data_IF_266448856710
#
_entry.id   IF_266448856710
#
_cell.length_a   1.000
_cell.length_b   1.000
_cell.length_c   1.000
_cell.angle_alpha   90.00
_cell.angle_beta   90.00
_cell.angle_gamma   90.00
#
_symmetry.space_group_name_H-M   'P 1'
#
loop_
_entity.id
_entity.type
_entity.pdbx_description
1 polymer ?
#
# COMPACT_ATOMS: atom_id res chain seq x y z
N UNK A 1 16.58 -24.22 12.24
CA UNK A 1 17.43 -23.84 10.78
C UNK A 1 18.84 -23.01 11.00
N UNK A 2 19.22 -22.72 10.35
CA UNK A 2 21.34 -22.99 10.53
C UNK A 2 20.57 -21.24 10.22
N UNK A 3 21.62 -20.40 11.24
CA UNK A 3 21.85 -19.10 10.57
C UNK A 3 22.97 -18.68 9.54
N UNK A 4 22.54 -18.72 8.32
CA UNK A 4 23.49 -18.44 6.99
C UNK A 4 23.64 -17.56 6.41
N UNK A 5 23.24 -16.03 7.47
CA UNK A 5 23.84 -15.08 7.09
C UNK A 5 23.70 -13.73 8.49
N UNK A 6 24.57 -13.02 8.72
CA UNK A 6 24.21 -11.70 9.93
C UNK A 6 24.71 -10.75 9.35
N UNK A 7 24.20 -9.35 9.61
CA UNK A 7 24.40 -8.49 9.47
C UNK A 7 24.14 -7.26 10.04
N UNK A 8 25.38 -6.45 10.37
CA UNK A 8 25.11 -5.22 11.70
C UNK A 8 25.46 -3.69 10.73
N UNK A 9 24.10 -3.40 11.02
CA UNK A 9 24.10 -2.08 10.43
C UNK A 9 23.99 -1.19 11.33
N UNK A 10 23.96 0.17 11.15
CA UNK A 10 23.58 1.32 12.17
C UNK A 10 22.95 1.34 12.90
N UNK A 11 21.71 1.32 11.77
CA UNK A 11 20.00 1.18 12.55
C UNK A 11 19.67 0.04 13.07
N UNK A 12 20.12 -1.31 12.00
CA UNK A 12 19.57 -2.36 12.67
C UNK A 12 20.62 -3.68 12.58
N UNK A 13 19.87 -5.04 13.24
CA UNK A 13 20.55 -5.75 12.88
C UNK A 13 19.78 -6.88 11.89
N UNK A 14 20.38 -7.69 10.84
CA UNK A 14 19.57 -8.62 10.26
C UNK A 14 20.34 -9.96 10.54
N UNK A 15 19.41 -10.73 10.34
CA UNK A 15 19.41 -12.44 10.39
C UNK A 15 19.11 -13.18 9.44
N UNK A 16 20.07 -13.88 8.78
CA UNK A 16 19.28 -14.83 7.19
C UNK A 16 19.52 -16.31 8.05
N UNK A 17 18.11 -17.22 7.79
CA UNK A 17 17.95 -18.27 8.54
C UNK A 17 17.45 -19.03 7.03
N UNK A 18 17.67 -20.64 6.81
CA UNK A 18 17.83 -21.49 6.33
C UNK A 18 16.37 -22.27 5.81
N UNK A 19 15.71 -21.58 6.74
CA UNK A 19 14.00 -21.88 6.86
C UNK A 19 13.11 -21.00 7.02
N UNK A 20 11.89 -21.70 6.86
CA UNK A 20 10.49 -21.14 7.09
C UNK A 20 10.49 -20.96 8.36
N UNK A 21 9.81 -19.93 8.88
CA UNK A 21 9.57 -19.41 10.52
C UNK A 21 8.07 -18.47 10.03
N UNK A 22 7.55 -19.10 11.25
CA UNK A 22 5.88 -18.46 11.28
C UNK A 22 6.16 -17.28 11.88
N UNK A 23 5.36 -16.45 12.00
CA UNK A 23 4.82 -14.92 12.96
C UNK A 23 4.59 -15.50 14.46
N UNK A 24 3.89 -16.57 14.63
CA UNK A 24 3.83 -17.47 16.10
C UNK A 24 5.52 -17.86 16.76
N UNK A 25 6.57 -18.77 15.93
CA UNK A 25 7.64 -18.66 15.99
C UNK A 25 8.09 -17.65 16.60
N UNK A 26 8.67 -16.64 15.57
CA UNK A 26 9.28 -15.24 15.30
C UNK A 26 8.88 -14.71 16.84
N UNK A 27 7.60 -14.59 17.55
CA UNK A 27 7.23 -14.21 18.71
C UNK A 27 7.58 -15.04 19.69
N UNK A 28 8.01 -16.49 19.53
CA UNK A 28 8.05 -17.81 20.89
C UNK A 28 9.69 -17.55 20.98
N UNK A 29 10.29 -16.78 19.36
CA UNK A 29 12.26 -17.16 19.91
C UNK A 29 12.03 -15.55 20.42
N UNK A 30 11.07 -14.34 19.99
CA UNK A 30 11.91 -12.99 20.76
C UNK A 30 11.56 -13.18 22.57
N UNK A 31 10.33 -14.11 23.02
CA UNK A 31 10.25 -13.98 23.98
C UNK A 31 11.03 -14.89 24.66
N UNK A 32 11.58 -15.99 24.34
CA UNK A 32 13.12 -16.73 24.78
C UNK A 32 14.17 -15.94 24.72
N UNK A 33 14.22 -15.05 23.87
CA UNK A 33 15.35 -14.77 24.01
C UNK A 33 15.60 -13.23 24.82
N UNK A 34 14.48 -12.32 25.13
CA UNK A 34 14.34 -11.60 26.22
C UNK A 34 14.22 -12.05 27.71
N UNK A 35 13.79 -13.46 27.63
CA UNK A 35 13.67 -14.43 28.64
C UNK A 35 15.18 -14.78 29.18
N UNK A 36 15.74 -15.02 28.52
CA UNK A 36 17.45 -15.11 28.51
C UNK A 36 18.22 -13.77 29.04
N UNK A 37 17.68 -12.91 28.49
CA UNK A 37 18.52 -11.22 28.62
C UNK A 37 17.62 -10.95 30.03
N UNK A 38 16.60 -11.27 30.72
CA UNK A 38 16.33 -11.22 32.15
C UNK A 38 17.18 -12.03 32.94
N UNK A 39 17.80 -13.25 32.88
CA UNK A 39 18.08 -13.84 33.71
C UNK A 39 19.61 -13.38 34.09
N UNK A 40 20.04 -12.37 33.15
CA UNK A 40 21.14 -11.14 33.38
C UNK A 40 22.27 -12.76 33.82
N UNK A 41 22.63 -13.78 33.06
CA UNK A 41 23.69 -14.57 32.79
C UNK A 41 25.02 -14.33 32.66
N UNK A 42 26.31 -14.59 33.04
CA UNK A 42 27.36 -14.31 32.63
C UNK A 42 27.66 -14.92 31.47
N UNK A 43 28.59 -14.41 30.49
CA UNK A 43 28.96 -15.30 29.56
C UNK A 43 30.18 -15.05 29.32
N UNK A 44 31.13 -16.34 29.27
CA UNK A 44 32.33 -16.94 29.45
C UNK A 44 33.01 -16.76 28.11
N UNK A 45 33.89 -16.23 28.20
CA UNK A 45 34.98 -16.34 27.01
C UNK A 45 36.06 -17.30 27.56
N UNK A 46 36.30 -18.43 26.51
CA UNK A 46 36.87 -19.87 26.85
C UNK A 46 38.41 -19.22 25.55
N UNK A 47 39.17 -20.30 26.01
CA UNK A 47 40.30 -20.42 24.75
C UNK A 47 40.93 -21.77 24.86
N UNK A 48 40.13 -22.95 24.59
CA UNK A 48 40.06 -24.29 25.01
C UNK A 48 41.93 -24.85 24.07
N UNK A 49 42.49 -25.85 24.46
CA UNK A 49 43.32 -26.58 23.99
C UNK A 49 42.60 -27.37 22.04
N UNK A 50 43.46 -27.86 22.03
CA UNK A 50 43.12 -28.79 20.62
C UNK A 50 42.14 -29.90 21.32
N UNK A 51 42.61 -30.45 22.37
CA UNK A 51 42.13 -31.63 23.15
C UNK A 51 41.25 -31.41 23.79
N UNK A 52 40.57 -30.47 24.36
CA UNK A 52 39.40 -30.04 24.76
C UNK A 52 37.91 -29.61 23.49
N UNK A 53 38.67 -29.08 22.63
CA UNK A 53 37.88 -28.99 21.59
C UNK A 53 36.96 -30.30 21.09
N UNK A 54 37.74 -31.20 20.58
CA UNK A 54 37.43 -32.55 20.51
C UNK A 54 36.03 -33.04 21.26
N UNK A 55 35.98 -32.51 22.99
CA UNK A 55 34.92 -32.93 23.76
C UNK A 55 34.15 -31.71 23.92
N UNK A 56 34.35 -30.64 23.16
CA UNK A 56 33.35 -29.77 23.44
C UNK A 56 32.53 -29.28 22.27
N UNK A 57 30.92 -29.34 22.68
CA UNK A 57 29.97 -29.27 21.64
C UNK A 57 29.37 -27.63 21.55
N UNK A 58 30.18 -27.05 20.04
CA UNK A 58 29.97 -25.59 20.08
C UNK A 58 29.24 -25.48 18.76
N UNK A 59 28.80 -24.16 18.51
CA UNK A 59 28.72 -23.91 16.99
C UNK A 59 29.70 -23.14 16.25
N UNK A 60 30.10 -23.33 14.97
CA UNK A 60 30.91 -22.60 14.20
C UNK A 60 30.33 -22.54 12.60
N UNK A 61 30.54 -21.08 12.58
CA UNK A 61 29.98 -21.13 10.97
C UNK A 61 31.13 -21.44 9.47
N UNK A 62 32.28 -21.47 10.18
CA UNK A 62 33.84 -22.12 9.41
C UNK A 62 34.63 -22.88 10.23
N UNK A 63 35.47 -23.87 9.60
CA UNK A 63 36.87 -23.95 10.11
C UNK A 63 37.54 -23.03 10.51
N UNK A 64 38.32 -23.05 11.63
CA UNK A 64 38.91 -22.39 12.49
C UNK A 64 40.24 -23.21 12.88
N UNK A 65 41.38 -22.54 11.57
CA UNK A 65 42.84 -22.63 12.21
C UNK A 65 43.48 -21.75 13.10
N UNK A 66 44.15 -23.01 13.80
CA UNK A 66 44.87 -21.83 15.53
C UNK A 66 44.02 -22.02 16.19
N UNK A 67 44.21 -20.90 17.23
CA UNK A 67 43.64 -21.22 18.92
C UNK A 67 42.30 -20.53 18.81
N UNK A 68 40.98 -21.10 18.41
CA UNK A 68 39.15 -21.23 18.99
C UNK A 68 39.23 -20.15 20.07
N UNK A 69 38.49 -19.35 19.91
CA UNK A 69 37.48 -18.10 20.89
C UNK A 69 36.39 -18.86 20.91
N UNK A 70 36.12 -19.12 22.39
CA UNK A 70 34.53 -19.77 22.27
C UNK A 70 33.97 -19.20 23.41
N UNK A 71 32.88 -18.28 23.18
CA UNK A 71 31.80 -17.50 23.84
C UNK A 71 30.74 -18.77 24.15
N UNK A 72 30.55 -19.15 25.52
CA UNK A 72 29.83 -19.84 26.21
C UNK A 72 28.90 -19.30 26.92
N UNK A 73 27.60 -18.67 26.55
CA UNK A 73 26.19 -18.60 27.52
C UNK A 73 25.58 -19.85 28.17
N UNK A 74 26.37 -20.38 29.55
CA UNK A 74 25.55 -21.42 30.55
C UNK A 74 24.09 -22.00 29.89
N UNK A 75 24.10 -23.03 29.94
CA UNK A 75 22.79 -23.46 29.61
C UNK A 75 22.01 -22.85 28.45
N UNK A 76 22.65 -22.05 27.31
CA UNK A 76 22.31 -21.51 26.57
C UNK A 76 22.57 -21.71 25.05
N UNK A 77 23.70 -21.47 24.86
CA UNK A 77 24.40 -21.37 23.72
C UNK A 77 25.88 -21.31 24.19
N UNK A 78 26.94 -22.45 23.04
CA UNK A 78 28.07 -22.17 22.88
C UNK A 78 28.59 -21.94 21.65
N UNK A 79 29.17 -20.81 20.95
CA UNK A 79 29.60 -20.15 19.90
C UNK A 79 31.28 -20.04 19.65
N UNK A 80 31.72 -20.69 18.62
CA UNK A 80 32.91 -20.12 18.47
C UNK A 80 32.92 -18.29 17.54
N UNK A 81 33.38 -17.59 18.28
CA UNK A 81 33.14 -16.43 18.01
C UNK A 81 33.93 -14.97 17.96
N UNK A 82 34.76 -14.73 17.27
CA UNK A 82 35.77 -13.50 17.94
C UNK A 82 35.53 -11.90 18.25
N UNK A 83 33.43 -11.73 17.93
CA UNK A 83 33.19 -10.17 17.68
C UNK A 83 33.86 -9.80 19.60
N UNK A 84 33.67 -8.41 19.62
CA UNK A 84 33.48 -7.96 20.47
C UNK A 84 32.02 -9.14 21.59
N UNK A 85 31.80 -8.82 22.81
CA UNK A 85 30.37 -9.12 23.32
C UNK A 85 30.65 -8.30 24.69
N UNK A 86 29.58 -8.44 25.13
CA UNK A 86 29.16 -7.76 26.83
C UNK A 86 29.44 -8.41 27.74
N UNK A 87 29.95 -8.64 29.19
CA UNK A 87 29.84 -9.51 30.35
C UNK A 87 28.94 -10.16 30.68
N UNK A 88 27.46 -9.62 30.50
CA UNK A 88 26.65 -10.36 30.89
C UNK A 88 25.06 -10.42 29.79
N UNK A 89 24.63 -11.03 29.77
CA UNK A 89 23.29 -11.14 29.50
C UNK A 89 21.83 -9.91 29.03
N UNK A 90 22.27 -9.66 30.58
CA UNK A 90 21.27 -8.43 31.08
C UNK A 90 21.94 -6.87 30.40
N UNK A 91 23.14 -6.51 29.85
CA UNK A 91 23.76 -5.56 29.43
C UNK A 91 23.39 -5.55 27.84
N UNK A 92 22.44 -6.69 27.33
CA UNK A 92 21.77 -6.33 25.87
C UNK A 92 20.64 -5.70 25.88
N UNK A 93 20.09 -5.18 27.15
CA UNK A 93 18.62 -4.88 27.06
C UNK A 93 17.68 -5.46 26.38
N UNK A 94 16.58 -5.15 25.80
CA UNK A 94 15.47 -5.32 25.60
C UNK A 94 15.59 -6.21 23.86
N UNK A 95 15.31 -7.03 23.41
CA UNK A 95 15.43 -7.45 21.79
C UNK A 95 14.22 -7.22 21.32
N UNK A 96 14.24 -6.75 20.53
CA UNK A 96 12.53 -6.80 19.33
C UNK A 96 13.20 -7.26 17.99
N UNK A 97 12.15 -8.31 17.72
CA UNK A 97 12.26 -8.72 16.31
C UNK A 97 11.08 -7.68 15.60
N UNK A 98 11.41 -6.72 14.82
CA UNK A 98 10.73 -5.88 14.17
C UNK A 98 9.68 -6.05 12.55
N UNK A 99 10.84 -6.92 11.82
CA UNK A 99 10.30 -6.98 10.75
C UNK A 99 10.72 -8.66 10.03
N UNK A 100 10.48 -9.32 9.57
CA UNK A 100 10.87 -10.65 8.44
C UNK A 100 10.37 -10.80 7.34
N UNK A 101 11.05 -11.13 6.56
CA UNK A 101 10.98 -11.16 4.91
C UNK A 101 11.26 -12.47 4.85
N UNK A 102 10.70 -13.07 3.97
CA UNK A 102 11.35 -14.38 2.77
C UNK A 102 12.90 -14.04 2.30
N UNK A 103 13.86 -14.31 2.44
CA UNK A 103 14.66 -14.12 1.90
C UNK A 103 15.84 -15.57 1.55
N UNK A 104 16.21 -15.54 -0.03
CA UNK A 104 16.92 -16.45 -0.57
C UNK A 104 16.56 -18.36 -0.40
N UNK A 105 15.40 -18.62 -0.39
CA UNK A 105 14.73 -19.80 0.32
C UNK A 105 14.16 -19.90 1.98
N UNK A 106 14.91 -18.79 2.48
CA UNK A 106 14.39 -19.37 4.13
C UNK A 106 13.60 -17.64 4.59
N UNK A 107 14.53 -17.27 5.67
CA UNK A 107 13.61 -15.74 6.52
C UNK A 107 14.84 -15.28 6.79
N UNK A 108 14.50 -13.58 6.30
CA UNK A 108 15.63 -12.82 7.20
C UNK A 108 14.65 -11.90 8.36
N UNK A 109 15.33 -11.77 8.91
CA UNK A 109 14.38 -10.62 10.40
C UNK A 109 15.83 -9.73 11.13
N UNK A 110 14.67 -8.48 10.62
CA UNK A 110 15.46 -7.57 11.48
C UNK A 110 15.31 -7.23 12.79
N UNK A 111 16.54 -7.12 13.28
CA UNK A 111 16.32 -6.86 14.99
C UNK A 111 17.02 -5.93 15.56
N UNK A 112 16.41 -5.20 16.32
CA UNK A 112 16.48 -4.08 17.31
C UNK A 112 17.12 -4.45 18.77
N UNK A 113 18.03 -3.89 19.46
CA UNK A 113 18.75 -4.04 20.79
C UNK A 113 18.64 -3.32 21.71
N UNK A 114 18.46 -2.99 23.12
CA UNK A 114 18.45 -1.95 24.10
C UNK A 114 17.68 -0.69 23.77
N UNK A 115 18.65 0.65 23.84
CA UNK A 115 18.01 2.15 23.57
C UNK A 115 17.51 1.63 22.36
N UNK A 116 17.79 1.23 21.06
CA UNK A 116 17.40 1.25 19.23
C UNK A 116 15.92 0.30 19.60
N UNK A 117 15.80 -0.72 20.53
CA UNK A 117 14.25 -1.02 20.65
C UNK A 117 13.77 -0.62 21.78
N UNK A 118 14.13 0.44 22.56
CA UNK A 118 13.11 1.57 23.24
C UNK A 118 12.77 2.48 22.07
N UNK A 119 13.89 3.33 21.72
CA UNK A 119 13.23 4.59 20.59
C UNK A 119 12.57 4.24 19.97
N UNK A 120 12.68 2.67 19.16
CA UNK A 120 11.18 2.31 18.02
C UNK A 120 10.25 1.91 19.04
N UNK A 121 10.23 1.82 19.80
CA UNK A 121 8.84 1.68 20.96
C UNK A 121 8.20 3.01 20.99
N UNK A 122 8.77 3.84 21.73
CA UNK A 122 8.08 5.34 21.41
C UNK A 122 8.02 6.11 20.06
N UNK A 123 8.31 5.78 19.64
CA UNK A 123 8.22 6.31 17.98
C UNK A 123 6.66 5.67 17.71
N UNK A 124 6.50 4.26 17.73
CA UNK A 124 5.47 3.62 17.17
C UNK A 124 4.23 4.19 18.33
N UNK A 125 4.45 4.21 20.04
CA UNK A 125 3.46 4.83 20.74
C UNK A 125 3.23 5.87 20.31
N UNK A 126 4.16 6.90 20.25
CA UNK A 126 3.76 8.74 19.86
C UNK A 126 2.78 8.61 18.49
N UNK A 127 3.01 7.64 17.84
CA UNK A 127 2.14 7.42 16.69
C UNK A 127 0.60 6.68 16.44
N UNK A 128 0.81 5.88 17.67
CA UNK A 128 -0.47 5.54 17.85
C UNK A 128 -1.55 6.23 18.64
N UNK A 129 -0.70 6.94 19.51
CA UNK A 129 -1.20 8.38 20.46
C UNK A 129 -2.09 9.47 19.68
N UNK A 130 -1.22 9.76 18.25
CA UNK A 130 -1.60 10.82 17.68
C UNK A 130 -2.98 9.88 16.78
N UNK A 131 -2.83 9.08 16.26
CA UNK A 131 -3.97 8.65 15.39
C UNK A 131 -5.37 8.46 16.53
N UNK A 132 -4.76 7.91 18.04
CA UNK A 132 -5.73 8.22 18.44
C UNK A 132 -6.68 8.99 18.95
N UNK A 133 -6.05 10.40 19.12
CA UNK A 133 -6.62 11.56 19.52
C UNK A 133 -7.43 11.99 17.93
N UNK A 134 -6.78 11.27 16.75
CA UNK A 134 -7.57 11.68 15.92
C UNK A 134 -8.44 10.90 15.62
N UNK A 135 -8.90 10.09 16.34
CA UNK A 135 -9.81 9.03 15.85
C UNK A 135 -11.15 9.38 16.92
N UNK A 136 -10.38 9.99 17.83
CA UNK A 136 -11.36 10.19 19.42
C UNK A 136 -11.59 8.87 20.14
N UNK A 137 -10.64 7.66 19.81
CA UNK A 137 -10.12 6.32 20.35
C UNK A 137 -9.57 5.87 21.50
N UNK A 138 -9.79 5.01 22.01
CA UNK A 138 -8.31 4.88 22.78
C UNK A 138 -7.72 4.13 22.21
N UNK A 139 -6.51 4.07 22.71
CA UNK A 139 -4.97 3.70 22.00
C UNK A 139 -4.80 2.10 21.32
N UNK A 140 -5.37 1.06 22.61
CA UNK A 140 -5.89 -0.26 22.10
C UNK A 140 -7.46 -0.33 21.20
N UNK A 141 -7.94 0.59 20.86
CA UNK A 141 -9.42 0.74 19.69
C UNK A 141 -8.79 1.16 18.15
N UNK A 142 -7.79 2.07 18.18
CA UNK A 142 -7.09 2.07 16.65
C UNK A 142 -7.82 1.50 15.67
N UNK A 143 -7.34 0.19 15.99
CA UNK A 143 -7.16 -0.59 14.67
C UNK A 143 -9.20 -0.41 13.96
N UNK A 144 -9.63 -1.00 15.21
CA UNK A 144 -11.13 -0.50 15.19
C UNK A 144 -11.72 0.70 14.51
N UNK A 145 -11.00 1.39 15.38
CA UNK A 145 -11.99 2.84 14.68
C UNK A 145 -11.31 3.40 13.44
N UNK A 146 -10.57 2.85 12.82
CA UNK A 146 -9.96 2.94 11.16
C UNK A 146 -10.88 2.51 10.48
N UNK A 147 -11.04 0.79 10.83
CA UNK A 147 -12.19 0.00 10.28
C UNK A 147 -13.16 0.66 10.04
N UNK A 148 -14.30 0.95 10.98
CA UNK A 148 -14.93 1.95 10.73
C UNK A 148 -14.97 3.11 10.30
N UNK A 149 -14.25 4.00 10.13
CA UNK A 149 -13.66 4.84 8.96
C UNK A 149 -13.72 4.56 7.66
N UNK A 150 -13.11 3.60 7.69
CA UNK A 150 -13.61 3.15 5.95
C UNK A 150 -14.61 2.91 5.99
N UNK A 151 -15.60 2.15 6.24
CA UNK A 151 -16.81 1.50 6.20
C UNK A 151 -17.90 2.90 6.06
N UNK A 152 -17.57 3.93 7.50
CA UNK A 152 -18.38 5.10 6.83
C UNK A 152 -17.90 5.93 5.26
N UNK A 153 -16.79 5.83 5.10
CA UNK A 153 -15.79 6.34 4.04
C UNK A 153 -16.86 5.57 2.93
N UNK A 154 -16.92 4.37 2.76
CA UNK A 154 -17.24 3.73 1.77
C UNK A 154 -19.12 4.13 1.55
N UNK A 155 -19.82 3.91 2.85
CA UNK A 155 -20.74 4.13 2.78
C UNK A 155 -21.50 5.95 2.38
N UNK A 156 -20.46 6.45 2.56
CA UNK A 156 -20.68 7.80 1.46
C UNK A 156 -20.21 7.82 0.46
N UNK A 157 -19.43 7.71 -0.03
CA UNK A 157 -19.18 6.85 -1.42
C UNK A 157 -20.35 6.89 -2.41
N UNK A 158 -21.01 5.82 -1.82
CA UNK A 158 -22.13 5.06 -2.37
C UNK A 158 -23.17 5.92 -2.05
N UNK A 159 -23.42 6.88 -1.33
CA UNK A 159 -24.42 7.86 -0.80
C UNK A 159 -24.31 8.92 -2.38
N UNK A 160 -23.18 9.10 -1.91
CA UNK A 160 -23.31 10.41 -3.28
C UNK A 160 -23.39 9.95 -4.77
N UNK A 161 -22.60 9.10 -4.81
CA UNK A 161 -23.10 8.21 -6.03
C UNK A 161 -24.66 8.10 -6.52
N UNK A 162 -25.11 7.29 -5.24
CA UNK A 162 -26.89 7.45 -5.80
C UNK A 162 -27.61 8.57 -5.96
N UNK A 163 -26.82 9.55 -4.96
CA UNK A 163 -27.61 10.78 -5.19
C UNK A 163 -26.88 11.34 -6.37
N UNK A 164 -25.82 11.45 -7.01
CA UNK A 164 -25.36 11.92 -8.41
C UNK A 164 -26.11 11.19 -9.54
N UNK A 165 -26.54 9.87 -9.56
CA UNK A 165 -27.35 9.38 -10.09
C UNK A 165 -28.58 9.97 -10.43
N UNK A 166 -29.35 10.00 -9.23
CA UNK A 166 -30.58 10.69 -9.41
C UNK A 166 -30.71 12.09 -9.59
N UNK A 167 -29.83 12.76 -9.55
CA UNK A 167 -29.40 14.11 -10.55
C UNK A 167 -29.53 14.23 -11.54
N UNK A 168 -28.59 13.27 -12.58
CA UNK A 168 -29.05 13.18 -13.72
C UNK A 168 -29.58 12.58 -14.28
N UNK A 169 -30.22 11.26 -13.34
CA UNK A 169 -31.94 11.27 -13.74
C UNK A 169 -33.33 12.35 -13.94
N UNK A 170 -33.12 13.43 -12.97
CA UNK A 170 -34.08 14.63 -12.84
C UNK A 170 -33.48 15.19 -14.63
N UNK A 171 -32.23 15.71 -14.43
CA UNK A 171 -31.56 16.76 -16.06
C UNK A 171 -32.28 15.84 -17.12
N UNK A 172 -31.78 14.88 -16.96
CA UNK A 172 -32.00 14.22 -18.13
C UNK A 172 -33.76 14.69 -18.67
N UNK A 173 -34.90 14.43 -17.65
CA UNK A 173 -35.93 14.93 -17.77
C UNK A 173 -36.31 16.05 -17.84
N UNK A 174 -35.69 16.72 -17.88
CA UNK A 174 -35.36 18.63 -18.56
C UNK A 174 -35.33 18.82 -19.68
N UNK A 175 -34.28 17.81 -20.11
CA UNK A 175 -33.71 18.22 -21.90
C UNK A 175 -34.34 17.71 -22.41
N UNK A 176 -34.70 18.49 -23.88
CA UNK A 176 -35.68 18.25 -24.71
C UNK A 176 -35.02 17.04 -25.51
N UNK A 177 -35.41 16.28 -25.42
CA UNK A 177 -35.04 14.77 -26.45
C UNK A 177 -35.33 15.09 -28.29
N UNK A 178 -36.07 16.10 -28.70
CA UNK A 178 -37.54 15.82 -29.92
C UNK A 178 -35.94 16.38 -30.86
N UNK A 179 -35.12 17.27 -31.14
CA UNK A 179 -34.18 17.67 -31.55
C UNK A 179 -33.48 16.16 -32.82
N UNK A 180 -33.00 16.66 -33.42
CA UNK A 180 -32.49 15.14 -34.25
C UNK A 180 -31.07 14.45 -33.60
N UNK A 181 -30.50 16.00 -32.97
CA UNK A 181 -29.48 16.04 -32.63
C UNK A 181 -29.16 16.71 -31.26
N UNK A 182 -28.98 16.34 -29.77
CA UNK A 182 -29.28 16.79 -28.74
C UNK A 182 -27.90 16.77 -28.43
N UNK A 183 -27.56 18.33 -27.81
CA UNK A 183 -26.21 18.57 -27.50
C UNK A 183 -26.72 19.15 -25.34
N UNK A 184 -25.83 18.52 -25.46
CA UNK A 184 -25.30 19.10 -23.52
C UNK A 184 -24.26 19.58 -23.16
N UNK A 185 -24.00 20.75 -22.55
CA UNK A 185 -23.17 21.45 -22.26
C UNK A 185 -22.62 21.45 -20.66
N UNK A 186 -21.95 20.76 -20.08
CA UNK A 186 -21.76 21.14 -18.43
C UNK A 186 -20.82 21.04 -18.22
N UNK A 187 -20.58 21.99 -17.08
CA UNK A 187 -19.27 22.07 -16.56
C UNK A 187 -19.01 20.87 -14.93
N UNK A 188 -19.95 20.62 -14.94
CA UNK A 188 -20.15 19.66 -13.58
C UNK A 188 -20.14 18.38 -13.52
N UNK A 189 -20.17 17.86 -14.76
CA UNK A 189 -20.21 16.26 -15.35
C UNK A 189 -18.79 15.72 -15.30
N UNK A 190 -18.39 14.82 -14.62
CA UNK A 190 -17.18 14.30 -14.92
C UNK A 190 -17.40 12.64 -14.30
N UNK A 191 -16.11 11.97 -14.46
CA UNK A 191 -15.56 10.64 -14.22
C UNK A 191 -16.80 10.07 -15.81
N UNK A 192 -17.78 9.38 -15.30
CA UNK A 192 -18.82 8.33 -16.09
C UNK A 192 -20.38 9.29 -16.62
N UNK A 193 -20.65 10.21 -15.83
CA UNK A 193 -21.32 11.22 -15.63
C UNK A 193 -22.40 11.60 -16.89
N UNK A 194 -21.17 11.58 -18.01
CA UNK A 194 -21.45 12.48 -19.41
C UNK A 194 -22.37 11.20 -20.49
N UNK A 195 -21.57 9.84 -20.24
CA UNK A 195 -22.18 8.84 -20.63
C UNK A 195 -23.60 8.06 -20.26
N UNK A 196 -23.46 8.31 -19.02
CA UNK A 196 -24.77 8.01 -18.57
C UNK A 196 -25.92 9.33 -18.31
N UNK A 197 -25.61 10.30 -18.65
CA UNK A 197 -26.33 11.31 -18.84
C UNK A 197 -27.10 11.07 -20.64
N UNK A 198 -25.89 10.54 -21.35
CA UNK A 198 -26.20 9.91 -22.99
C UNK A 198 -27.04 9.04 -23.04
N UNK A 199 -26.94 7.89 -22.11
CA UNK A 199 -27.84 6.37 -22.26
C UNK A 199 -29.29 7.09 -21.81
N UNK A 200 -29.16 8.17 -20.51
CA UNK A 200 -31.03 8.55 -20.01
C UNK A 200 -31.22 8.75 -21.03
N UNK A 201 -30.82 10.01 -22.13
CA UNK A 201 -31.13 10.99 -22.74
C UNK A 201 -31.67 9.75 -24.65
N UNK A 202 -30.75 8.70 -24.95
CA UNK A 202 -31.29 7.58 -25.84
C UNK A 202 -32.21 6.93 -25.65
N UNK A 203 -32.88 6.40 -24.20
CA UNK A 203 -33.62 5.66 -23.69
C UNK A 203 -34.83 6.53 -23.65
N UNK A 204 -34.73 7.96 -23.46
CA UNK A 204 -35.96 8.73 -23.88
C UNK A 204 -36.50 9.35 -25.31
N UNK A 205 -35.47 8.49 -26.10
CA UNK A 205 -35.84 8.40 -27.36
C UNK A 205 -35.24 9.53 -28.31
N UNK A 206 -34.06 9.99 -27.50
CA UNK A 206 -33.28 10.89 -28.17
C UNK A 206 -32.60 10.06 -29.51
N UNK A 207 -32.59 10.68 -30.68
CA UNK A 207 -31.74 9.59 -31.26
C UNK A 207 -30.40 10.07 -31.90
N UNK A 208 -29.52 11.41 -31.71
CA UNK A 208 -28.15 11.40 -31.36
C UNK A 208 -28.27 12.30 -29.74
N UNK A 209 -26.92 11.76 -29.23
CA UNK A 209 -26.81 12.82 -28.26
C UNK A 209 -25.37 13.16 -28.06
N UNK A 210 -25.15 14.15 -27.70
CA UNK A 210 -23.94 14.91 -28.11
C UNK A 210 -23.63 15.22 -26.36
N UNK A 211 -22.49 15.05 -25.64
CA UNK A 211 -22.67 15.64 -23.81
C UNK A 211 -21.40 15.72 -24.12
N UNK A 212 -20.71 17.37 -24.15
CA UNK A 212 -19.91 17.90 -23.96
C UNK A 212 -19.61 18.42 -21.98
N UNK A 213 -18.60 17.91 -21.19
CA UNK A 213 -18.14 17.82 -19.87
C UNK A 213 -17.07 18.71 -20.21
N UNK A 214 -17.15 20.17 -18.97
CA UNK A 214 -15.76 21.26 -19.32
C UNK A 214 -16.26 21.96 -19.56
N UNK A 215 -15.48 23.45 -20.33
CA UNK A 215 -15.75 24.95 -20.10
C UNK A 215 -15.03 25.25 -21.14
N UNK A 216 -15.30 26.60 -21.15
CA UNK A 216 -14.49 27.11 -22.86
C UNK A 216 -13.32 27.15 -22.75
N UNK A 217 -12.69 27.31 -21.13
CA UNK A 217 -11.20 27.58 -20.88
C UNK A 217 -10.04 26.28 -20.92
N UNK A 218 -11.02 25.67 -20.38
CA UNK A 218 -9.97 24.43 -20.09
C UNK A 218 -10.12 23.20 -21.49
N UNK A 219 -11.30 23.22 -22.19
CA UNK A 219 -12.20 22.70 -23.39
C UNK A 219 -12.83 21.72 -22.77
N UNK A 220 -13.42 20.89 -23.45
CA UNK A 220 -14.50 19.80 -23.82
C UNK A 220 -14.01 18.07 -23.57
N UNK A 221 -14.46 17.40 -22.38
CA UNK A 221 -14.49 15.94 -23.26
C UNK A 221 -15.55 15.86 -23.49
N UNK A 222 -15.82 14.99 -24.77
CA UNK A 222 -17.26 14.62 -25.24
C UNK A 222 -17.40 12.59 -25.04
N UNK A 223 -18.88 12.68 -25.29
CA UNK A 223 -19.41 11.69 -25.28
C UNK A 223 -20.57 11.67 -26.24
N UNK A 224 -20.48 10.99 -27.44
CA UNK A 224 -21.72 11.06 -28.38
C UNK A 224 -22.19 9.82 -28.98
N UNK A 225 -23.43 9.54 -28.30
CA UNK A 225 -24.09 8.29 -28.88
C UNK A 225 -25.67 8.54 -29.90
N UNK A 226 -25.82 7.21 -30.38
CA UNK A 226 -26.28 7.04 -30.92
C UNK A 226 -27.17 5.50 -31.19
N UNK A 227 -28.38 4.60 -30.73
CA UNK A 227 -28.93 3.94 -31.17
C UNK A 227 -28.93 3.17 -32.73
N UNK A 228 -29.11 4.14 -33.32
CA UNK A 228 -29.27 4.27 -35.16
C UNK A 228 -28.26 4.25 -35.86
N UNK A 229 -27.61 5.66 -35.66
CA UNK A 229 -26.64 6.08 -36.38
C UNK A 229 -25.27 6.13 -36.05
N UNK A 230 -24.02 5.78 -37.42
CA UNK A 230 -22.90 5.89 -36.66
C UNK A 230 -22.33 7.43 -36.25
N UNK A 231 -21.74 7.60 -35.14
CA UNK A 231 -21.66 8.51 -34.40
C UNK A 231 -19.95 8.80 -34.64
N UNK A 232 -19.42 7.95 -35.23
CA UNK A 232 -18.20 8.09 -36.00
C UNK A 232 -17.69 9.48 -36.76
N UNK A 233 -18.69 9.85 -37.54
CA UNK A 233 -18.55 10.75 -38.59
C UNK A 233 -18.49 12.21 -37.91
N UNK A 234 -19.22 12.22 -36.54
CA UNK A 234 -19.50 13.91 -35.97
C UNK A 234 -17.96 13.67 -34.94
N UNK A 235 -17.73 12.81 -34.51
CA UNK A 235 -16.50 12.74 -33.92
C UNK A 235 -15.58 13.66 -34.92
N UNK A 236 -14.99 12.56 -35.80
CA UNK A 236 -14.52 12.61 -37.18
C UNK A 236 -13.96 14.69 -37.50
N UNK A 237 -15.51 14.72 -37.50
CA UNK A 237 -15.77 15.93 -37.88
C UNK A 237 -15.21 17.14 -36.45
N UNK A 238 -15.71 16.78 -35.68
CA UNK A 238 -15.13 17.84 -34.31
C UNK A 238 -13.27 17.54 -34.32
N UNK A 239 -13.05 16.55 -33.98
CA UNK A 239 -11.47 16.26 -34.14
C UNK A 239 -10.81 17.26 -34.93
N UNK A 240 -11.50 17.18 -36.25
CA UNK A 240 -10.51 18.35 -37.38
C UNK A 240 -11.02 19.12 -36.97
N UNK A 241 -12.10 19.84 -37.12
CA UNK A 241 -12.04 21.25 -36.41
C UNK A 241 -11.78 21.91 -35.33
N UNK A 242 -11.26 21.34 -34.44
CA UNK A 242 -10.85 21.53 -32.53
C UNK A 242 -9.71 20.95 -32.63
N UNK A 243 -9.20 20.78 -33.61
CA UNK A 243 -7.80 19.78 -32.92
C UNK A 243 -7.71 18.28 -32.02
N UNK A 244 -9.24 18.29 -31.77
CA UNK A 244 -9.58 16.94 -30.81
C UNK A 244 -8.81 15.63 -30.96
N UNK A 245 -9.07 14.88 -29.90
CA UNK A 245 -8.71 13.84 -29.91
C UNK A 245 -9.81 12.65 -29.47
N UNK A 246 -10.25 11.99 -30.18
CA UNK A 246 -11.20 10.72 -29.40
C UNK A 246 -11.06 9.50 -31.04
N UNK A 247 -12.70 9.03 -30.74
CA UNK A 247 -12.95 7.90 -31.69
C UNK A 247 -13.71 6.59 -30.34
N UNK A 248 -14.34 5.98 -31.20
CA UNK A 248 -14.70 4.66 -30.81
C UNK A 248 -15.83 3.74 -31.82
N UNK A 249 -16.49 3.23 -31.07
CA UNK A 249 -18.00 1.82 -31.65
C UNK A 249 -18.79 3.34 -32.42
N UNK A 250 -19.15 2.75 -33.68
CA UNK A 250 -20.53 3.47 -34.20
C UNK A 250 -21.06 3.74 -33.34
N UNK A 251 -22.06 3.46 -32.42
CA UNK A 251 -23.10 3.31 -31.47
C UNK A 251 -22.75 4.36 -30.80
N UNK A 252 -21.26 4.60 -30.28
CA UNK A 252 -20.69 5.66 -29.06
C UNK A 252 -19.38 5.86 -29.16
N UNK A 253 -18.75 7.23 -29.12
CA UNK A 253 -17.78 7.74 -29.51
C UNK A 253 -17.46 8.60 -28.34
N UNK A 254 -16.19 8.83 -27.81
CA UNK A 254 -15.83 9.26 -26.89
C UNK A 254 -14.60 10.43 -27.12
N UNK A 255 -13.80 11.18 -26.83
CA UNK A 255 -12.84 11.81 -26.61
C UNK A 255 -12.96 13.64 -25.86
N UNK A 256 -11.88 14.05 -26.43
CA UNK A 256 -11.41 15.64 -26.04
C UNK A 256 -11.42 16.76 -27.18
N UNK A 257 -11.70 17.84 -27.03
CA UNK A 257 -11.45 18.49 -27.92
C UNK A 257 -11.75 20.48 -27.34
N UNK A 258 -10.71 21.55 -27.47
CA UNK A 258 -10.24 22.39 -27.67
C UNK A 258 -11.23 23.49 -28.30
N UNK A 259 -12.08 24.20 -28.06
CA UNK A 259 -13.28 25.46 -28.49
C UNK A 259 -14.41 25.93 -27.75
N UNK A 260 -15.09 26.75 -27.94
CA UNK A 260 -16.31 27.32 -27.24
C UNK A 260 -17.45 26.50 -27.62
N UNK A 261 -18.27 26.15 -26.48
CA UNK A 261 -19.85 25.57 -26.54
C UNK A 261 -20.41 26.34 -27.82
N UNK A 262 -20.31 27.51 -27.84
CA UNK A 262 -20.60 28.08 -29.04
C UNK A 262 -20.43 27.44 -30.60
N UNK A 263 -19.06 27.69 -30.57
CA UNK A 263 -18.32 27.13 -32.40
C UNK A 263 -18.66 25.63 -32.27
N UNK A 264 -18.76 24.72 -31.09
CA UNK A 264 -18.80 23.58 -31.42
C UNK A 264 -20.31 23.41 -32.03
N UNK A 265 -21.27 24.13 -31.00
CA UNK A 265 -22.46 23.59 -31.29
C UNK A 265 -22.84 24.40 -33.03
N UNK A 266 -22.31 25.44 -33.46
CA UNK A 266 -22.10 25.68 -35.19
C UNK A 266 -21.68 24.56 -36.27
N UNK A 267 -20.82 23.82 -35.78
CA UNK A 267 -20.49 22.81 -36.25
C UNK A 267 -21.41 21.52 -36.65
N UNK A 268 -22.05 21.31 -35.65
CA UNK A 268 -22.86 20.46 -35.24
C UNK A 268 -23.99 20.88 -35.60
#
# INVERSE_FOLDING_TARGET
YNNVGFHLGADYCTMDFDGPITKEQLKEIEEEANRIVYKNLNIEILYPTKEELKDLTYRSKIEIEGQVRIVDIPGVDICACCAPHVDRTGEIGNIKLVDMVSYKGGERITMLSGSRALTDHQQKEESVKKISALLCAKDTEVAEAVEKLKEEQLDLKNQVSALKQKLLAYQAKEIDVTPELVKVFDSELSGNEPRELMNLLLERGAKICAIFAGNDEEGYRYVIGSHSEDVRVISKKLNEAFQGRGGGKPQMVQGSLKGTAKNISEIL
#
